data_IF_790109554365
#
_entry.id   IF_790109554365
#
_cell.length_a   1.000
_cell.length_b   1.000
_cell.length_c   1.000
_cell.angle_alpha   90.00
_cell.angle_beta   90.00
_cell.angle_gamma   90.00
#
_symmetry.space_group_name_H-M   'P 1'
#
loop_
_entity.id
_entity.type
_entity.pdbx_description
1 polymer ?
#
# COMPACT_ATOMS: atom_id res chain seq x y z
N UNK A 1 10.90 63.32 -37.10
CA UNK A 1 11.83 63.49 -36.15
C UNK A 1 11.71 63.77 -34.67
N UNK A 2 11.81 62.35 -33.99
CA UNK A 2 11.40 63.15 -32.28
C UNK A 2 10.00 63.37 -31.46
N UNK A 3 9.28 62.69 -30.71
CA UNK A 3 9.50 62.00 -29.37
C UNK A 3 8.67 61.98 -28.57
N UNK A 4 7.62 60.95 -28.69
CA UNK A 4 6.08 60.99 -27.71
C UNK A 4 6.64 59.83 -26.57
N UNK A 5 7.22 60.93 -25.80
CA UNK A 5 7.44 59.78 -24.10
C UNK A 5 6.44 59.43 -23.97
N UNK A 6 5.94 58.06 -23.86
CA UNK A 6 4.97 57.61 -22.80
C UNK A 6 5.72 57.37 -21.86
N UNK A 7 5.73 57.96 -20.60
CA UNK A 7 5.34 57.66 -19.27
C UNK A 7 5.08 56.38 -18.85
N UNK A 8 6.33 55.22 -18.70
CA UNK A 8 5.69 53.75 -18.40
C UNK A 8 5.74 54.09 -17.00
N UNK A 9 4.29 53.80 -16.48
CA UNK A 9 3.98 53.41 -14.81
C UNK A 9 4.13 51.94 -14.81
N UNK A 10 5.17 51.60 -14.12
CA UNK A 10 5.75 50.33 -13.75
C UNK A 10 4.76 50.34 -12.57
N UNK A 11 3.61 49.53 -12.70
CA UNK A 11 2.00 49.05 -11.49
C UNK A 11 3.30 47.65 -11.30
N UNK A 12 4.04 47.66 -10.32
CA UNK A 12 4.37 46.64 -9.17
C UNK A 12 3.65 45.68 -8.63
N UNK A 13 3.02 44.89 -9.37
CA UNK A 13 1.70 43.83 -8.87
C UNK A 13 2.88 43.73 -8.01
N UNK A 14 2.75 43.97 -6.32
CA UNK A 14 3.16 43.15 -5.25
C UNK A 14 1.75 41.54 -5.05
N UNK A 15 2.46 41.15 -5.96
CA UNK A 15 1.80 39.72 -5.55
C UNK A 15 2.29 39.21 -4.24
N UNK A 16 1.43 40.01 -3.08
CA UNK A 16 1.75 39.01 -1.51
C UNK A 16 2.22 38.19 -1.40
N UNK A 17 3.72 37.61 -1.66
CA UNK A 17 4.23 36.16 -0.94
C UNK A 17 3.49 36.01 -0.01
N UNK A 18 2.06 35.20 -0.13
CA UNK A 18 2.19 34.00 1.00
C UNK A 18 3.19 32.99 1.06
N UNK A 19 4.36 33.45 2.41
CA UNK A 19 4.57 32.63 3.07
C UNK A 19 3.99 31.42 3.25
N UNK A 20 4.40 30.69 3.13
CA UNK A 20 3.22 29.39 3.25
C UNK A 20 3.62 29.22 4.92
N UNK A 21 2.72 29.35 5.70
CA UNK A 21 2.29 28.86 6.88
C UNK A 21 2.66 27.41 7.30
N UNK A 22 3.45 26.82 7.72
CA UNK A 22 3.93 25.35 8.04
C UNK A 22 2.68 25.28 8.80
N UNK A 23 1.69 24.37 7.76
CA UNK A 23 0.31 23.51 8.92
C UNK A 23 1.37 22.44 9.84
N UNK A 24 1.31 22.42 10.96
CA UNK A 24 1.94 21.16 12.07
C UNK A 24 0.78 20.34 11.53
N UNK A 25 0.71 18.89 11.61
CA UNK A 25 -0.14 17.84 11.84
C UNK A 25 0.32 16.87 13.01
N UNK A 26 -0.24 16.33 13.39
CA UNK A 26 -0.61 15.36 14.31
C UNK A 26 -0.56 14.10 14.59
N UNK A 27 0.54 12.94 13.96
CA UNK A 27 0.05 11.61 13.98
C UNK A 27 -0.13 11.27 15.24
N UNK A 28 -1.30 9.89 15.07
CA UNK A 28 -1.22 8.98 16.13
C UNK A 28 -1.15 7.49 15.52
N UNK A 29 -0.55 6.78 16.16
CA UNK A 29 -0.85 5.52 15.91
C UNK A 29 -2.21 4.40 16.73
N UNK A 30 -2.69 3.90 15.38
CA UNK A 30 -3.73 3.47 16.19
C UNK A 30 -4.02 1.68 15.93
N UNK A 31 -4.57 0.81 16.67
CA UNK A 31 -4.72 -0.47 16.46
C UNK A 31 -5.64 -0.96 15.36
N UNK A 32 -5.87 -1.46 14.98
CA UNK A 32 -7.30 -1.85 13.93
C UNK A 32 -8.69 -1.84 14.27
N UNK A 33 -8.81 -2.58 15.56
CA UNK A 33 -10.24 -2.63 16.60
C UNK A 33 -10.73 -1.02 16.67
N UNK A 34 -9.55 -0.13 16.95
CA UNK A 34 -9.58 1.66 17.20
C UNK A 34 -9.98 1.94 15.59
N UNK A 35 -9.56 1.52 15.02
CA UNK A 35 -9.34 1.94 13.57
C UNK A 35 -11.22 1.65 12.85
N UNK A 36 -11.19 0.32 13.29
CA UNK A 36 -12.94 -0.16 12.60
C UNK A 36 -13.90 0.95 13.78
N UNK A 37 -13.45 0.93 14.89
CA UNK A 37 -14.55 1.38 15.89
C UNK A 37 -14.74 2.39 15.33
N UNK A 38 -13.55 3.52 15.40
CA UNK A 38 -13.58 5.01 14.89
C UNK A 38 -14.28 5.41 13.85
N UNK A 39 -14.64 4.39 12.78
CA UNK A 39 -15.63 4.18 11.40
C UNK A 39 -16.45 3.62 11.49
N UNK A 40 -17.06 2.80 12.23
CA UNK A 40 -18.42 2.06 12.57
C UNK A 40 -18.48 0.99 11.07
N UNK A 41 -17.03 0.51 10.92
CA UNK A 41 -16.30 -0.40 10.21
C UNK A 41 -16.35 -1.87 10.53
N UNK A 42 -16.34 -2.87 9.44
CA UNK A 42 -17.10 -4.35 9.79
C UNK A 42 -15.89 -4.84 8.56
N UNK A 43 -14.79 -5.86 8.90
CA UNK A 43 -13.98 -6.96 7.85
C UNK A 43 -14.74 -8.13 7.68
N UNK A 44 -16.16 -8.44 8.03
CA UNK A 44 -16.68 -9.30 7.36
C UNK A 44 -18.37 -9.13 6.35
N UNK A 45 -18.68 -7.65 6.57
CA UNK A 45 -19.40 -7.33 5.53
C UNK A 45 -20.91 -7.27 6.41
N UNK A 46 -20.66 -6.76 7.98
CA UNK A 46 -21.80 -7.25 8.71
C UNK A 46 -23.24 -6.62 8.17
N UNK A 47 -24.47 -6.81 8.24
CA UNK A 47 -25.06 -6.23 7.95
C UNK A 47 -25.94 -4.83 8.62
N UNK A 48 -25.47 -3.44 7.65
CA UNK A 48 -25.68 -1.74 8.96
C UNK A 48 -24.92 -1.53 8.84
N UNK A 49 -22.88 -2.27 8.55
CA UNK A 49 -21.93 -1.30 8.67
C UNK A 49 -21.35 -1.52 7.60
N UNK A 50 -20.42 -0.35 7.14
CA UNK A 50 -19.81 -0.31 6.24
C UNK A 50 -18.56 -0.94 6.05
N UNK A 51 -17.92 -1.95 4.76
CA UNK A 51 -17.13 -2.80 4.72
C UNK A 51 -15.54 -1.99 5.04
N UNK A 52 -14.59 -2.56 5.59
CA UNK A 52 -13.50 -2.18 5.57
C UNK A 52 -12.67 -2.62 4.10
N UNK A 53 -12.10 -1.21 3.44
CA UNK A 53 -11.89 -1.44 1.93
C UNK A 53 -10.41 -2.48 1.87
N UNK A 54 -9.65 -2.35 2.92
CA UNK A 54 -8.15 -2.38 2.48
C UNK A 54 -8.20 -3.85 3.49
N UNK A 55 -9.37 -4.52 4.36
CA UNK A 55 -9.57 -5.36 4.83
C UNK A 55 -7.96 -7.10 4.39
N UNK A 56 -7.96 -7.40 3.18
CA UNK A 56 -7.01 -7.91 2.68
C UNK A 56 -5.29 -7.69 2.76
N UNK A 57 -5.28 -6.01 2.77
CA UNK A 57 -3.68 -5.80 2.99
C UNK A 57 -3.30 -5.09 4.28
N UNK A 58 -4.20 -4.59 5.00
CA UNK A 58 -4.12 -3.93 6.49
C UNK A 58 -4.56 -4.86 7.59
N UNK A 59 -3.81 -5.62 8.24
CA UNK A 59 -3.54 -6.12 9.36
C UNK A 59 -3.03 -5.68 10.74
N UNK A 60 -2.31 -4.50 10.46
CA UNK A 60 -1.26 -4.03 11.40
C UNK A 60 -1.64 -2.37 12.02
N UNK A 61 -0.95 -1.86 13.05
CA UNK A 61 -1.86 -0.84 13.78
C UNK A 61 -0.91 -0.07 12.59
N UNK A 62 -1.93 0.78 12.22
CA UNK A 62 -2.05 1.86 11.16
C UNK A 62 -1.11 3.43 12.12
N UNK A 63 -0.69 4.37 11.10
CA UNK A 63 -0.27 5.77 11.74
C UNK A 63 -1.65 6.46 10.77
N UNK A 64 -2.52 7.60 11.44
CA UNK A 64 -3.76 8.72 11.12
C UNK A 64 -2.65 9.54 11.65
N UNK A 65 -2.90 10.19 10.24
CA UNK A 65 -2.72 12.12 10.49
C UNK A 65 -4.17 12.39 10.90
N UNK A 66 -3.97 13.23 12.35
CA UNK A 66 -5.72 13.79 12.96
C UNK A 66 -5.92 14.66 12.54
N UNK A 67 -5.46 15.71 11.39
CA UNK A 67 -5.54 17.09 11.30
C UNK A 67 -6.02 17.22 9.99
N UNK A 68 -7.49 18.26 9.76
CA UNK A 68 -7.78 18.63 8.32
C UNK A 68 -7.20 18.93 7.85
N UNK A 69 -6.69 18.66 6.34
CA UNK A 69 -5.78 19.03 5.40
C UNK A 69 -6.38 20.46 5.27
N UNK A 70 -5.50 20.84 5.07
CA UNK A 70 -5.79 22.84 4.73
C UNK A 70 -6.37 23.26 3.62
N UNK A 71 -5.77 22.29 2.48
CA UNK A 71 -5.85 22.39 0.95
C UNK A 71 -7.07 21.95 0.14
N UNK A 72 -7.18 20.65 1.41
CA UNK A 72 -8.27 19.57 0.80
C UNK A 72 -9.85 19.99 1.07
N UNK A 73 -9.30 20.71 2.53
CA UNK A 73 -10.55 20.47 3.58
C UNK A 73 -11.34 19.46 4.33
N UNK A 74 -10.66 18.11 4.21
CA UNK A 74 -10.61 16.60 4.92
C UNK A 74 -9.41 16.56 4.98
N UNK A 75 -8.96 15.11 5.63
CA UNK A 75 -8.10 14.08 6.29
C UNK A 75 -8.58 12.94 5.59
N UNK A 76 -7.76 12.77 4.64
CA UNK A 76 -7.70 11.56 3.39
C UNK A 76 -6.53 10.58 4.43
N UNK A 77 -6.23 10.66 5.27
CA UNK A 77 -5.55 9.81 6.25
C UNK A 77 -6.53 8.52 6.86
N UNK A 78 -5.92 7.22 6.94
CA UNK A 78 -7.08 6.09 7.30
C UNK A 78 -8.50 6.53 7.18
N UNK A 79 -8.56 7.19 5.93
CA UNK A 79 -10.26 7.17 5.50
C UNK A 79 -11.25 6.52 5.07
N UNK A 80 -11.80 5.26 5.53
CA UNK A 80 -12.27 4.45 4.50
C UNK A 80 -13.12 4.72 3.50
N UNK A 81 -14.21 5.80 3.56
CA UNK A 81 -14.82 6.26 2.37
C UNK A 81 -14.06 6.90 1.62
N UNK A 82 -13.37 7.69 2.04
CA UNK A 82 -12.44 8.17 0.80
C UNK A 82 -11.92 6.86 -0.05
N UNK A 83 -11.10 5.99 0.57
CA UNK A 83 -10.21 5.18 -0.44
C UNK A 83 -11.24 4.45 -0.85
N UNK A 84 -12.66 3.96 -0.68
CA UNK A 84 -13.48 3.36 -1.28
C UNK A 84 -14.23 4.49 -2.69
N UNK A 85 -14.34 5.79 -2.26
CA UNK A 85 -14.13 6.78 -3.22
C UNK A 85 -13.30 6.66 -4.58
N UNK A 86 -12.27 6.78 -4.26
CA UNK A 86 -10.90 7.08 -4.64
C UNK A 86 -10.68 5.62 -5.69
N UNK A 87 -11.10 4.18 -4.97
CA UNK A 87 -10.96 3.37 -5.89
C UNK A 87 -12.23 3.21 -7.03
N UNK A 88 -13.78 3.51 -6.60
CA UNK A 88 -14.55 3.50 -7.42
C UNK A 88 -14.41 5.03 -8.69
N UNK A 89 -13.90 5.58 -8.61
CA UNK A 89 -13.16 6.40 -9.63
C UNK A 89 -12.67 6.36 -10.65
N UNK A 90 -11.73 5.67 -9.67
CA UNK A 90 -10.41 4.30 -10.82
C UNK A 90 -11.40 4.00 -11.28
N UNK A 91 -11.94 2.72 -11.34
CA UNK A 91 -12.45 1.59 -11.70
C UNK A 91 -13.40 1.91 -12.74
N UNK A 92 -13.87 3.21 -12.69
CA UNK A 92 -14.84 4.10 -14.04
C UNK A 92 -14.04 4.71 -14.47
N UNK A 93 -13.15 4.95 -14.15
CA UNK A 93 -11.79 5.69 -15.11
C UNK A 93 -11.33 4.45 -15.44
N UNK A 94 -10.76 3.61 -15.16
CA UNK A 94 -10.18 2.15 -15.96
C UNK A 94 -11.23 1.64 -17.25
N UNK A 95 -12.59 1.55 -16.88
CA UNK A 95 -13.37 0.88 -18.00
C UNK A 95 -13.90 1.60 -19.35
N UNK A 96 -12.89 2.77 -19.21
CA UNK A 96 -13.15 3.33 -20.84
C UNK A 96 -11.67 2.72 -21.32
N UNK A 97 -11.10 1.87 -20.95
CA UNK A 97 -10.00 1.57 -21.89
C UNK A 97 -9.77 -0.10 -22.41
N UNK A 98 -9.12 -0.18 -23.08
CA UNK A 98 -8.89 -2.24 -23.17
C UNK A 98 -7.59 -2.40 -22.87
N UNK A 99 -7.96 -2.89 -21.38
CA UNK A 99 -6.67 -3.22 -20.92
C UNK A 99 -5.43 -4.06 -21.88
N UNK A 100 -6.12 -5.00 -22.72
CA UNK A 100 -5.55 -5.64 -23.70
C UNK A 100 -4.59 -5.27 -24.46
N UNK A 101 -4.69 -3.97 -25.08
CA UNK A 101 -4.35 -3.31 -25.92
C UNK A 101 -2.64 -2.56 -25.15
N UNK A 102 -2.92 -2.30 -24.09
CA UNK A 102 -1.18 -1.73 -23.97
C UNK A 102 -0.01 -2.95 -23.31
N UNK A 103 -1.22 -3.91 -22.72
CA UNK A 103 0.00 -4.68 -22.14
C UNK A 103 -0.74 -6.23 -22.77
N UNK A 104 -0.08 -7.44 -23.16
CA UNK A 104 0.43 -8.71 -23.30
C UNK A 104 0.11 -9.69 -21.94
N UNK A 105 0.48 -9.22 -20.81
CA UNK A 105 0.62 -9.93 -19.78
C UNK A 105 -0.28 -9.23 -19.00
N UNK A 106 -0.58 -8.19 -18.87
CA UNK A 106 -1.90 -7.36 -17.60
C UNK A 106 -2.63 -6.91 -18.10
N UNK A 107 -3.59 -7.48 -17.55
CA UNK A 107 -5.37 -7.15 -17.97
C UNK A 107 -6.09 -5.92 -16.95
N UNK A 108 -6.65 -5.62 -17.22
CA UNK A 108 -7.67 -4.72 -15.84
C UNK A 108 -8.11 -4.99 -14.61
N UNK A 109 -7.92 -6.34 -14.40
CA UNK A 109 -7.63 -6.44 -13.21
C UNK A 109 -6.65 -6.88 -12.05
N UNK A 110 -5.34 -7.06 -13.17
CA UNK A 110 -4.07 -6.85 -12.36
C UNK A 110 -3.91 -5.17 -12.04
N UNK A 111 -3.87 -4.26 -13.03
CA UNK A 111 -3.98 -2.76 -12.72
C UNK A 111 -5.27 -3.10 -11.62
N UNK A 112 -5.96 -2.70 -11.57
CA UNK A 112 -6.92 -2.85 -10.41
C UNK A 112 -6.39 -3.34 -9.31
N UNK A 113 -5.95 -4.70 -8.92
CA UNK A 113 -5.45 -4.58 -8.13
C UNK A 113 -4.23 -4.50 -7.08
N UNK A 114 -3.20 -4.22 -8.19
CA UNK A 114 -2.59 -3.36 -7.86
C UNK A 114 -2.68 -1.95 -7.36
N UNK A 115 -3.59 -1.01 -8.03
CA UNK A 115 -3.86 0.38 -7.84
C UNK A 115 -4.56 0.07 -6.13
N UNK A 116 -5.16 -1.14 -6.51
CA UNK A 116 -6.28 -0.96 -4.41
C UNK A 116 -5.03 -1.35 -3.64
N UNK A 117 -3.73 -2.16 -4.06
CA UNK A 117 -2.81 -2.31 -2.58
C UNK A 117 -2.22 -1.00 -2.48
N UNK A 118 -1.84 -0.27 -3.62
CA UNK A 118 -0.98 0.89 -3.61
C UNK A 118 -1.51 1.89 -2.55
N UNK A 119 -3.25 2.36 -2.86
CA UNK A 119 -4.24 2.69 -2.38
C UNK A 119 -3.80 2.45 -0.90
N UNK A 120 -4.39 1.19 -0.19
CA UNK A 120 -4.54 1.06 0.95
C UNK A 120 -3.10 0.86 1.20
N UNK A 121 -1.96 1.24 0.89
CA UNK A 121 -0.39 1.45 1.29
C UNK A 121 -0.15 3.28 1.80
N UNK A 122 -0.90 3.96 0.61
CA UNK A 122 -0.84 5.16 0.54
C UNK A 122 -1.61 5.74 1.94
N UNK A 123 -2.53 5.41 2.02
CA UNK A 123 -3.94 5.56 2.39
C UNK A 123 -4.13 5.13 4.37
N UNK A 124 -3.33 4.03 4.60
CA UNK A 124 -3.59 3.29 5.78
C UNK A 124 -1.66 2.89 6.31
N UNK A 125 -1.18 3.81 6.22
CA UNK A 125 0.45 3.39 6.37
C UNK A 125 0.74 2.76 8.00
N UNK A 126 1.48 1.82 7.57
CA UNK A 126 1.68 0.69 9.07
C UNK A 126 2.76 1.92 9.99
N UNK A 127 2.13 1.68 10.82
CA UNK A 127 3.31 2.32 12.02
C UNK A 127 4.56 1.49 12.42
N UNK A 128 5.68 2.34 12.67
CA UNK A 128 7.33 1.48 12.83
C UNK A 128 7.42 1.79 14.03
N UNK A 129 7.17 0.38 14.36
CA UNK A 129 7.54 -0.47 15.82
C UNK A 129 9.11 -0.41 15.81
N UNK A 130 9.61 0.22 16.31
CA UNK A 130 11.20 -0.26 15.71
C UNK A 130 11.94 -1.67 15.80
N UNK A 131 13.20 -1.59 16.22
CA UNK A 131 13.22 -3.65 16.41
C UNK A 131 12.96 -3.70 17.95
N UNK A 132 12.56 -2.66 18.75
CA UNK A 132 12.21 -3.57 19.82
C UNK A 132 10.28 -4.00 19.84
N UNK A 133 10.30 -4.86 18.89
CA UNK A 133 9.02 -5.43 19.12
C UNK A 133 8.17 -6.27 20.36
N UNK A 134 8.94 -5.80 21.48
CA UNK A 134 8.75 -6.49 22.66
C UNK A 134 7.76 -5.83 23.62
N UNK A 135 7.57 -4.17 23.38
CA UNK A 135 7.07 -3.57 23.93
C UNK A 135 5.20 -3.26 23.54
N UNK A 136 4.17 -3.91 24.28
CA UNK A 136 3.07 -3.88 23.95
C UNK A 136 2.45 -2.26 23.97
N UNK A 137 2.88 -1.20 23.59
CA UNK A 137 3.05 0.23 23.54
C UNK A 137 3.43 0.40 21.95
N UNK A 138 1.92 1.37 21.46
CA UNK A 138 2.55 1.95 20.15
C UNK A 138 3.26 2.93 19.96
N UNK A 139 4.21 2.82 19.16
CA UNK A 139 5.34 3.75 19.14
C UNK A 139 4.93 5.25 19.13
N UNK A 140 5.44 6.12 19.96
CA UNK A 140 4.69 7.49 20.20
C UNK A 140 4.95 8.60 18.89
N UNK A 141 3.96 8.79 18.16
CA UNK A 141 3.91 9.65 17.00
C UNK A 141 4.69 10.57 17.37
N UNK A 142 5.33 11.64 16.38
CA UNK A 142 6.06 13.31 16.64
C UNK A 142 4.30 13.58 16.84
N UNK A 143 4.56 14.74 17.69
CA UNK A 143 3.37 15.73 17.96
C UNK A 143 3.64 16.79 16.96
N UNK A 144 2.79 17.80 16.22
CA UNK A 144 3.00 19.28 15.81
C UNK A 144 4.20 18.88 14.57
N UNK A 145 4.38 17.59 13.69
CA UNK A 145 4.85 17.39 12.58
C UNK A 145 5.18 18.21 11.53
N UNK A 146 6.15 19.14 11.05
CA UNK A 146 6.35 20.26 9.96
C UNK A 146 6.31 19.77 8.63
N UNK A 147 5.85 19.87 7.72
CA UNK A 147 6.34 18.93 6.48
C UNK A 147 6.86 19.63 5.67
N UNK A 148 8.47 19.14 5.73
CA UNK A 148 8.97 20.04 4.90
C UNK A 148 9.69 19.53 3.25
N UNK A 149 10.55 20.35 2.98
CA UNK A 149 11.23 19.98 1.31
C UNK A 149 11.43 18.76 1.45
N UNK A 150 12.39 18.30 3.05
CA UNK A 150 12.90 16.93 2.93
C UNK A 150 12.62 15.99 3.28
N UNK A 151 11.38 16.28 4.46
CA UNK A 151 10.54 15.42 4.90
C UNK A 151 9.02 15.43 4.80
N UNK A 152 8.59 14.64 4.17
CA UNK A 152 7.09 14.66 4.20
C UNK A 152 6.09 14.03 5.38
N UNK A 153 7.44 13.33 6.13
CA UNK A 153 6.09 12.03 6.96
C UNK A 153 7.59 11.79 8.55
N UNK A 154 6.86 11.28 9.63
CA UNK A 154 7.33 11.52 10.52
C UNK A 154 8.14 10.18 11.00
N UNK A 155 9.03 9.73 11.72
CA UNK A 155 9.45 8.95 11.78
C UNK A 155 8.79 7.79 12.17
N UNK A 156 7.48 7.84 13.00
CA UNK A 156 7.01 6.46 13.33
C UNK A 156 5.72 6.11 11.82
N UNK A 157 5.87 7.05 11.13
CA UNK A 157 5.27 6.73 9.59
C UNK A 157 5.91 5.45 8.99
N UNK A 158 5.81 4.37 8.91
CA UNK A 158 6.49 3.70 7.52
C UNK A 158 6.24 3.75 6.16
N UNK A 159 7.16 3.99 5.21
CA UNK A 159 7.05 4.81 3.95
C UNK A 159 6.59 3.69 3.20
N UNK A 160 5.55 3.92 1.88
CA UNK A 160 5.41 3.01 0.89
C UNK A 160 6.94 2.59 0.06
N UNK A 161 6.31 1.44 0.12
CA UNK A 161 7.73 1.00 -0.94
C UNK A 161 7.76 1.49 -1.99
N UNK A 162 8.78 1.94 -2.84
CA UNK A 162 8.58 2.32 -4.34
C UNK A 162 7.99 0.81 -5.27
N UNK A 163 8.11 0.16 -4.72
CA UNK A 163 7.77 -1.61 -5.73
C UNK A 163 6.59 -1.19 -5.62
N UNK A 164 5.72 -0.99 -4.46
CA UNK A 164 4.22 -0.82 -4.63
C UNK A 164 3.44 0.25 -6.10
N UNK A 165 4.15 1.41 -5.89
CA UNK A 165 4.01 2.12 -6.32
C UNK A 165 4.62 1.66 -8.14
N UNK A 166 5.51 1.53 -8.33
CA UNK A 166 5.91 1.29 -9.77
C UNK A 166 5.12 -0.10 -10.32
N UNK A 167 4.05 -0.97 -9.47
CA UNK A 167 3.17 -2.25 -9.46
C UNK A 167 2.30 -1.43 -10.60
N UNK A 168 1.78 -0.42 -10.17
CA UNK A 168 0.89 0.36 -10.80
C UNK A 168 1.46 0.35 -11.87
N UNK A 169 2.35 1.57 -12.17
CA UNK A 169 2.79 2.15 -13.53
C UNK A 169 3.33 0.97 -14.18
N UNK A 170 3.77 -0.48 -14.14
CA UNK A 170 4.09 -1.75 -15.50
C UNK A 170 2.51 -2.24 -15.30
N UNK A 171 1.51 -2.46 -14.49
CA UNK A 171 0.34 -3.14 -14.43
C UNK A 171 -0.50 -2.38 -15.09
N UNK A 172 -1.03 -1.08 -15.54
CA UNK A 172 -2.06 -0.10 -15.99
C UNK A 172 -1.41 1.01 -17.06
N UNK A 173 -3.00 1.62 -17.85
CA UNK A 173 -2.44 2.18 -19.09
C UNK A 173 -1.68 3.29 -18.97
N UNK A 174 -0.68 3.44 -19.73
CA UNK A 174 -0.42 4.85 -19.84
C UNK A 174 -0.90 6.04 -19.75
N UNK A 175 -2.19 5.99 -20.36
CA UNK A 175 -3.27 7.39 -20.91
C UNK A 175 -3.53 7.32 -19.44
N UNK A 176 -3.55 6.90 -18.28
CA UNK A 176 -3.72 6.95 -16.51
C UNK A 176 -3.03 7.88 -16.30
N UNK A 177 -1.73 7.96 -16.76
CA UNK A 177 -0.83 9.07 -16.33
C UNK A 177 -0.53 8.87 -14.85
N UNK A 178 -0.40 7.78 -14.42
CA UNK A 178 0.30 7.29 -12.97
C UNK A 178 1.37 7.43 -12.87
N UNK A 179 2.41 8.24 -11.75
CA UNK A 179 3.86 8.66 -12.01
C UNK A 179 4.01 8.26 -10.38
N UNK A 180 5.10 7.90 -10.10
CA UNK A 180 6.12 7.43 -8.86
C UNK A 180 7.21 8.48 -8.64
N UNK A 181 7.09 9.14 -7.93
CA UNK A 181 8.34 9.77 -7.26
C UNK A 181 9.86 8.97 -8.05
N UNK A 182 10.52 10.03 -8.37
CA UNK A 182 11.96 9.40 -8.99
C UNK A 182 12.53 8.67 -7.29
N UNK A 183 13.57 7.65 -7.52
CA UNK A 183 14.08 6.89 -6.43
C UNK A 183 14.61 7.43 -5.57
N UNK A 184 15.49 8.42 -5.95
CA UNK A 184 15.72 9.54 -5.27
C UNK A 184 15.19 10.51 -4.11
N UNK A 185 14.13 10.89 -4.19
CA UNK A 185 12.47 11.51 -3.48
C UNK A 185 12.19 10.48 -2.37
N UNK A 186 12.63 9.97 -1.13
CA UNK A 186 12.71 9.54 -0.35
C UNK A 186 11.58 9.63 0.73
N UNK A 187 11.06 10.97 0.29
CA UNK A 187 9.84 11.95 1.33
C UNK A 187 8.60 10.83 1.46
N UNK A 188 8.26 10.27 0.81
CA UNK A 188 7.02 9.29 0.87
C UNK A 188 7.35 7.82 0.39
N UNK A 189 7.78 7.95 0.07
CA UNK A 189 8.17 6.39 -0.74
C UNK A 189 9.91 6.12 -0.19
N UNK A 190 10.08 4.60 0.06
CA UNK A 190 11.38 3.91 0.25
C UNK A 190 12.05 2.85 -1.15
N UNK A 191 13.12 2.60 -1.12
CA UNK A 191 13.25 1.49 -2.59
C UNK A 191 14.03 0.66 -1.01
N UNK A 192 13.35 -0.26 -1.85
CA UNK A 192 13.84 -1.95 -1.00
C UNK A 192 15.29 -2.27 -0.56
N UNK A 193 15.82 -0.98 -1.61
CA UNK A 193 17.53 -1.31 -1.58
C UNK A 193 17.83 -0.58 -0.59
N UNK A 194 17.67 0.58 0.45
CA UNK A 194 17.86 1.81 1.25
C UNK A 194 17.82 0.52 2.69
N UNK A 195 19.30 0.28 2.62
CA UNK A 195 19.59 -0.72 3.81
C UNK A 195 19.53 -0.16 5.39
N UNK A 196 17.99 -0.51 5.67
CA UNK A 196 17.40 -1.13 7.22
C UNK A 196 17.19 -2.14 7.22
N UNK A 197 17.06 -3.53 6.26
CA UNK A 197 16.78 -4.74 6.88
C UNK A 197 15.21 -4.84 5.83
N UNK A 198 14.68 -5.90 5.81
CA UNK A 198 13.43 -6.69 4.67
C UNK A 198 11.94 -6.36 5.57
N UNK A 199 12.14 -5.28 6.50
CA UNK A 199 10.48 -4.65 6.90
C UNK A 199 10.93 -3.20 6.58
N UNK A 200 11.49 -2.14 6.12
CA UNK A 200 12.32 -1.07 5.88
C UNK A 200 10.91 -0.26 5.22
N UNK A 201 9.90 -0.79 4.65
CA UNK A 201 8.88 0.13 3.84
C UNK A 201 7.53 -0.85 4.21
N UNK A 202 6.53 -0.30 3.96
CA UNK A 202 4.90 -0.51 3.89
C UNK A 202 5.00 -1.15 2.03
N UNK A 203 5.46 -2.51 2.09
CA UNK A 203 4.86 -3.18 1.25
C UNK A 203 3.45 -3.81 0.84
N UNK A 204 3.01 -3.86 1.68
CA UNK A 204 1.66 -4.70 1.95
C UNK A 204 1.57 -5.81 0.81
N UNK A 205 2.98 -6.63 0.62
CA UNK A 205 3.03 -8.04 -0.10
C UNK A 205 2.01 -8.75 1.29
N UNK A 206 1.33 -9.48 0.66
CA UNK A 206 0.10 -9.93 0.83
C UNK A 206 0.86 -11.32 1.80
N UNK A 207 0.50 -11.26 3.08
CA UNK A 207 0.56 -11.90 3.89
C UNK A 207 0.41 -14.04 3.18
N UNK A 208 1.16 -14.62 2.83
CA UNK A 208 1.07 -15.56 2.02
C UNK A 208 -0.64 -15.92 2.25
N UNK A 209 -1.64 -15.73 1.56
CA UNK A 209 -2.84 -16.38 1.71
C UNK A 209 -2.79 -17.50 1.59
N UNK A 210 -2.92 -18.66 2.47
CA UNK A 210 -2.59 -19.65 2.75
C UNK A 210 -1.10 -19.81 3.31
N UNK A 211 -1.14 -19.36 4.41
CA UNK A 211 -0.74 -20.40 5.72
C UNK A 211 -1.85 -21.53 5.97
N UNK A 212 -1.68 -22.75 4.86
CA UNK A 212 -2.38 -23.70 5.01
C UNK A 212 -0.97 -24.26 5.51
N UNK A 213 -0.59 -24.17 6.73
CA UNK A 213 0.24 -25.51 7.39
C UNK A 213 -0.85 -26.87 7.73
N UNK A 214 -1.73 -27.40 6.69
CA UNK A 214 -1.67 -28.77 6.16
C UNK A 214 -0.39 -29.02 6.60
N UNK A 215 -0.23 -29.50 8.02
CA UNK A 215 0.46 -30.88 8.31
C UNK A 215 -0.13 -32.29 7.47
N UNK A 216 0.43 -32.48 6.38
CA UNK A 216 0.50 -33.55 6.07
C UNK A 216 1.49 -34.03 6.66
N UNK A 217 1.38 -34.51 7.95
CA UNK A 217 1.94 -36.12 8.64
C UNK A 217 2.36 -36.89 7.51
N UNK A 218 3.13 -37.14 6.33
CA UNK A 218 3.35 -38.29 6.02
C UNK A 218 3.95 -38.45 7.16
N UNK A 219 3.30 -39.26 8.31
CA UNK A 219 3.67 -40.98 9.21
C UNK A 219 4.23 -42.18 7.98
N UNK A 220 5.60 -42.34 8.03
CA UNK A 220 5.96 -43.45 7.14
C UNK A 220 5.57 -44.59 8.05
N UNK A 221 3.91 -45.04 7.38
CA UNK A 221 3.99 -46.64 7.62
C UNK A 221 5.11 -46.92 7.14
N UNK A 222 6.21 -47.75 8.34
CA UNK A 222 6.78 -49.02 7.33
C UNK A 222 6.03 -49.87 7.26
N UNK A 223 6.07 -50.31 5.87
CA UNK A 223 5.91 -51.81 5.17
C UNK A 223 7.03 -52.40 4.75
N UNK A 224 7.71 -53.32 5.69
CA UNK A 224 8.88 -54.26 5.37
C UNK A 224 8.18 -55.24 4.53
N UNK A 225 8.62 -55.35 3.45
CA UNK A 225 8.39 -56.71 2.51
C UNK A 225 9.87 -56.59 1.96
N UNK A 226 10.24 -58.05 2.33
CA UNK A 226 11.91 -58.77 2.10
C UNK A 226 11.62 -59.43 1.06
N UNK A 227 12.42 -59.12 -0.26
CA UNK A 227 12.30 -60.37 -0.88
C UNK A 227 13.21 -61.34 -0.48
N UNK A 228 12.91 -62.66 -1.21
CA UNK A 228 14.05 -63.86 -2.05
C UNK A 228 13.53 -64.78 -2.35
N UNK A 229 13.26 -64.73 -3.97
CA UNK A 229 14.15 -65.38 -4.57
C UNK A 229 14.66 -66.92 -4.68
N UNK A 230 14.02 -67.42 -6.40
CA UNK A 230 14.62 -68.39 -7.02
C UNK A 230 14.21 -69.86 -6.30
N UNK A 231 13.68 -70.54 -7.09
CA UNK A 231 14.01 -71.83 -8.17
C UNK A 231 13.31 -72.77 -8.60
N UNK A 232 12.70 -73.11 -10.08
CA UNK A 232 12.32 -73.45 -11.08
C UNK A 232 12.62 -75.17 -10.41
N UNK A 233 12.07 -76.12 -11.34
CA UNK A 233 11.74 -75.98 -12.41
C UNK A 233 10.12 -77.10 -12.83
N UNK A 234 9.22 -77.37 -13.51
CA UNK A 234 8.64 -78.56 -14.21
C UNK A 234 7.58 -79.29 -14.14
N UNK A 235 6.53 -79.57 -15.30
CA UNK A 235 6.15 -80.27 -15.72
C UNK A 235 4.36 -80.57 -15.75
N UNK A 236 3.77 -79.89 -16.87
CA UNK A 236 2.90 -80.63 -18.34
C UNK A 236 1.98 -81.57 -17.18
N UNK A 237 1.19 -80.55 -18.56
CA UNK A 237 -0.06 -81.17 -19.32
C UNK A 237 -1.32 -81.28 -18.74
N UNK A 238 -2.56 -80.83 -19.81
CA UNK A 238 -3.91 -81.29 -19.67
C UNK A 238 -4.65 -80.21 -19.54
N UNK A 239 -5.37 -79.42 -19.95
CA UNK A 239 -6.55 -79.74 -21.05
C UNK A 239 -6.59 -78.61 -22.15
#
# INVERSE_FOLDING_TARGET
>A
MVSSGKMLALVCLLAGVQMSSGYMTNYSCMTMDQLLASQDLSLTGEPGKVEFLCKDFVDYPVVCDQDIDPQLGFNPSCNNTFAIQVLSNFRRALSVYNCKEYSRIWGCDNCTAAYHRWLCAATFRKCNLGPDNTTTVLPVCESNFTRTNSKALPNCVMRTCQDVCYDVVRKCPVHLEFRCPPVIDSREYVSSLEWTGPDSCNNLERAPCCSSASSLGYSGALLLLSLLSSLAPLRSSLF
#
